data_IF_938813354302
#
_entry.id   IF_938813354302
#
_cell.length_a   1.000
_cell.length_b   1.000
_cell.length_c   1.000
_cell.angle_alpha   90.00
_cell.angle_beta   90.00
_cell.angle_gamma   90.00
#
_symmetry.space_group_name_H-M   'P 1'
#
loop_
_entity.id
_entity.type
_entity.pdbx_description
1 polymer ?
#
# COMPACT_ATOMS: atom_id res chain seq x y z
N UNK A 1 -5.88 9.56 1.44
CA UNK A 1 -6.15 8.14 0.58
C UNK A 1 -7.63 9.01 -0.06
N UNK A 2 -8.66 9.30 0.25
CA UNK A 2 -9.23 10.47 -0.47
C UNK A 2 -8.90 11.57 -0.86
N UNK A 3 -8.02 11.94 -0.42
CA UNK A 3 -7.90 13.54 -1.15
C UNK A 3 -6.86 13.15 -2.42
N UNK A 4 -6.28 12.34 -2.22
CA UNK A 4 -5.83 11.47 -3.91
C UNK A 4 -6.65 11.29 -4.84
N UNK A 5 -7.66 10.62 -4.19
CA UNK A 5 -8.46 10.68 -5.10
C UNK A 5 -9.70 11.32 -5.81
N UNK A 6 -9.82 12.02 -4.79
CA UNK A 6 -11.16 13.28 -4.93
C UNK A 6 -10.36 14.40 -5.96
N UNK A 7 -9.03 14.96 -5.54
CA UNK A 7 -8.52 15.99 -6.18
C UNK A 7 -8.46 16.01 -7.20
N UNK A 8 -7.56 14.58 -7.73
CA UNK A 8 -7.86 14.66 -9.75
C UNK A 8 -8.46 14.46 -9.73
N UNK A 9 -9.98 14.29 -9.72
CA UNK A 9 -11.12 13.89 -10.23
C UNK A 9 -11.81 15.58 -10.43
N UNK A 10 -11.37 16.41 -9.72
CA UNK A 10 -12.35 17.14 -9.87
C UNK A 10 -13.16 17.47 -8.46
N UNK A 11 -13.18 17.09 -7.72
CA UNK A 11 -14.38 16.90 -6.79
C UNK A 11 -13.71 17.32 -5.23
N UNK A 12 -12.36 18.57 -5.01
CA UNK A 12 -11.38 19.32 -4.60
C UNK A 12 -12.88 19.64 -3.25
N UNK A 13 -13.45 20.48 -3.45
CA UNK A 13 -14.56 21.31 -3.27
C UNK A 13 -15.24 20.00 -2.22
N UNK A 14 -15.57 19.18 -2.79
CA UNK A 14 -16.28 17.99 -1.90
C UNK A 14 -15.18 17.32 -0.54
N UNK A 15 -14.18 17.19 -1.21
CA UNK A 15 -12.71 17.17 0.06
C UNK A 15 -12.81 18.24 0.99
N UNK A 16 -12.91 19.30 0.57
CA UNK A 16 -12.67 20.58 1.49
C UNK A 16 -13.89 20.56 2.52
N UNK A 17 -14.87 20.72 2.25
CA UNK A 17 -16.32 20.16 2.70
C UNK A 17 -16.46 19.53 3.59
N UNK A 18 -15.35 18.13 3.62
CA UNK A 18 -14.97 16.99 4.53
C UNK A 18 -16.01 15.70 3.88
N UNK A 19 -15.28 14.78 4.07
CA UNK A 19 -15.77 13.60 3.47
C UNK A 19 -15.97 12.21 4.66
N UNK A 20 -16.52 11.33 4.47
CA UNK A 20 -16.50 10.17 5.96
C UNK A 20 -15.99 8.81 4.81
N UNK A 21 -14.93 7.98 5.43
CA UNK A 21 -14.54 7.14 4.73
C UNK A 21 -14.16 6.05 5.78
N UNK A 22 -14.49 4.94 4.80
CA UNK A 22 -14.17 3.68 5.57
C UNK A 22 -13.08 2.58 4.87
N UNK A 23 -11.83 2.61 5.14
CA UNK A 23 -10.53 2.40 4.96
C UNK A 23 -10.63 0.58 5.19
N UNK A 24 -10.35 -0.52 4.19
CA UNK A 24 -9.99 -1.87 5.32
C UNK A 24 -9.44 -2.58 4.62
N UNK A 25 -8.50 -3.69 4.94
CA UNK A 25 -7.91 -4.20 3.93
C UNK A 25 -6.73 -5.03 4.50
N UNK A 26 -4.99 -4.81 4.50
CA UNK A 26 -4.15 -4.92 4.45
C UNK A 26 -3.01 -4.08 4.32
N UNK A 27 -1.97 -3.90 4.80
CA UNK A 27 -1.15 -2.73 4.70
C UNK A 27 -0.65 -2.54 2.63
N UNK A 28 -0.70 -1.89 1.86
CA UNK A 28 -1.08 -1.27 0.35
C UNK A 28 -1.70 -1.71 -0.08
N UNK A 29 -2.74 -2.44 0.60
CA UNK A 29 -3.81 -3.27 -0.45
C UNK A 29 -4.99 -3.12 0.33
N UNK A 30 -5.26 -1.85 1.09
CA UNK A 30 -6.43 -1.48 1.99
C UNK A 30 -7.49 -0.98 1.11
N UNK A 31 -8.49 -1.35 0.79
CA UNK A 31 -9.78 -1.08 -0.02
C UNK A 31 -10.52 0.12 0.44
N UNK A 32 -11.13 1.42 -0.11
CA UNK A 32 -12.15 2.27 0.24
C UNK A 32 -13.48 1.69 0.07
N UNK A 33 -13.98 0.99 1.16
CA UNK A 33 -15.15 0.09 0.79
C UNK A 33 -16.45 1.36 1.08
N UNK A 34 -16.30 2.10 1.17
CA UNK A 34 -17.37 3.48 1.54
C UNK A 34 -16.71 4.58 1.46
N UNK A 35 -17.22 5.62 0.92
CA UNK A 35 -16.73 7.44 0.90
C UNK A 35 -18.30 8.11 0.62
N UNK A 36 -18.04 8.93 1.40
CA UNK A 36 -19.88 9.96 1.70
C UNK A 36 -19.30 11.09 1.79
N UNK A 37 -19.71 12.18 1.24
CA UNK A 37 -19.93 14.07 1.60
C UNK A 37 -20.43 14.18 2.79
N UNK A 38 -20.00 15.29 3.37
CA UNK A 38 -20.98 15.51 4.46
C UNK A 38 -21.96 15.55 5.27
N UNK A 39 -23.32 15.44 4.12
CA UNK A 39 -24.22 14.92 4.15
C UNK A 39 -24.96 13.41 3.98
N UNK A 40 -23.92 12.72 3.93
CA UNK A 40 -23.76 11.08 3.65
C UNK A 40 -24.63 10.70 2.50
N UNK A 41 -24.14 11.71 1.39
CA UNK A 41 -24.68 10.66 -0.05
C UNK A 41 -23.73 10.19 -0.20
N UNK A 42 -23.18 9.28 -1.25
CA UNK A 42 -22.68 8.40 -1.70
C UNK A 42 -22.23 8.96 -2.71
N UNK A 43 -20.40 8.87 -2.27
CA UNK A 43 -19.81 9.53 -4.18
C UNK A 43 -19.10 8.64 -4.30
N UNK A 44 -18.89 7.24 -4.41
CA UNK A 44 -18.30 6.25 -5.89
C UNK A 44 -19.19 6.14 -6.80
N UNK A 45 -20.38 6.92 -7.06
CA UNK A 45 -21.09 6.77 -8.65
C UNK A 45 -20.37 7.94 -9.11
N UNK A 46 -20.72 8.82 -8.69
CA UNK A 46 -19.92 9.84 -9.92
C UNK A 46 -18.05 10.06 -9.43
N UNK A 47 -17.71 9.46 -8.42
CA UNK A 47 -16.18 8.78 -8.72
C UNK A 47 -16.00 7.50 -9.60
N UNK A 48 -16.61 6.81 -9.88
CA UNK A 48 -16.94 5.90 -10.90
C UNK A 48 -16.62 6.35 -12.35
N UNK A 49 -17.48 6.93 -12.61
CA UNK A 49 -17.98 7.94 -14.01
C UNK A 49 -16.22 9.01 -14.07
N UNK A 50 -15.95 9.49 -12.73
CA UNK A 50 -14.87 10.48 -13.20
C UNK A 50 -14.11 10.06 -13.45
N UNK A 51 -13.38 8.62 -12.67
CA UNK A 51 -12.28 7.93 -12.98
C UNK A 51 -12.07 7.16 -14.58
N UNK A 52 -13.43 6.67 -14.69
CA UNK A 52 -13.43 6.36 -16.30
C UNK A 52 -12.78 7.29 -17.26
N UNK A 53 -13.56 8.27 -17.13
CA UNK A 53 -13.70 9.50 -18.01
C UNK A 53 -11.98 9.68 -18.03
N UNK A 54 -11.01 9.90 -16.52
CA UNK A 54 -10.06 10.37 -16.96
C UNK A 54 -9.12 9.45 -17.17
N UNK A 55 -9.22 7.61 -17.22
CA UNK A 55 -8.63 7.00 -17.62
C UNK A 55 -8.92 6.70 -19.18
N UNK A 56 -9.74 7.00 -19.66
CA UNK A 56 -9.89 7.28 -21.15
C UNK A 56 -8.94 8.38 -22.15
N UNK A 57 -8.45 9.60 -21.50
CA UNK A 57 -7.87 10.60 -21.70
C UNK A 57 -6.34 10.58 -21.76
N UNK A 58 -5.92 11.50 -21.60
CA UNK A 58 -4.06 11.45 -21.18
C UNK A 58 -3.75 10.53 -20.08
N UNK A 59 -2.69 10.26 -20.30
CA UNK A 59 -1.89 9.28 -18.92
C UNK A 59 -1.66 10.02 -18.20
N UNK A 60 -2.27 9.34 -16.90
CA UNK A 60 -1.76 10.00 -15.39
C UNK A 60 -1.25 9.06 -14.79
N UNK A 61 -0.70 9.26 -13.14
CA UNK A 61 -0.11 8.29 -12.54
C UNK A 61 -0.88 7.48 -11.74
N UNK A 62 -2.22 7.55 -11.91
CA UNK A 62 -3.27 6.86 -10.67
C UNK A 62 -3.94 5.89 -12.23
N UNK A 63 -3.37 5.60 -12.81
CA UNK A 63 -4.38 4.62 -13.88
C UNK A 63 -4.67 3.39 -13.30
N UNK A 64 -3.70 2.35 -12.93
CA UNK A 64 -4.08 0.99 -12.32
C UNK A 64 -5.27 1.49 -11.43
N UNK A 65 -5.06 2.31 -10.34
CA UNK A 65 -6.16 2.17 -9.64
C UNK A 65 -7.38 2.31 -10.05
N UNK A 66 -7.81 3.56 -10.54
CA UNK A 66 -8.90 3.78 -11.46
C UNK A 66 -8.90 2.22 -12.52
N UNK A 67 -8.27 2.20 -13.22
CA UNK A 67 -8.75 0.66 -13.49
C UNK A 67 -9.22 -0.33 -12.68
N UNK A 68 -8.87 -0.32 -11.53
CA UNK A 68 -9.53 -1.27 -9.96
C UNK A 68 -11.30 -0.72 -9.65
N UNK A 69 -11.03 0.67 -9.52
CA UNK A 69 -12.39 1.16 -9.54
C UNK A 69 -13.21 0.68 -10.60
N UNK A 70 -13.03 0.53 -11.77
CA UNK A 70 -13.88 0.24 -13.14
C UNK A 70 -14.10 -1.63 -13.12
N UNK A 71 -12.89 -2.31 -12.68
CA UNK A 71 -13.47 -3.81 -12.89
C UNK A 71 -13.62 -4.46 -11.64
N UNK A 72 -12.61 -3.82 -10.43
CA UNK A 72 -13.51 -4.68 -9.06
C UNK A 72 -14.31 -3.90 -8.30
N UNK A 73 -14.90 -2.36 -8.31
CA UNK A 73 -15.76 -1.80 -8.36
C UNK A 73 -15.00 -0.44 -7.18
N UNK A 74 -13.90 -0.84 -6.99
CA UNK A 74 -13.31 0.10 -5.48
C UNK A 74 -11.94 0.61 -5.29
N UNK A 75 -11.80 1.70 -5.28
CA UNK A 75 -10.30 2.24 -5.04
C UNK A 75 -9.25 1.50 -3.90
N UNK A 76 -8.02 0.94 -4.26
CA UNK A 76 -6.91 0.78 -3.73
C UNK A 76 -6.43 1.42 -3.08
N UNK A 77 -5.77 1.63 -1.43
CA UNK A 77 -4.46 2.52 -0.97
C UNK A 77 -3.29 2.34 -2.15
N UNK A 78 -2.66 2.66 -1.35
CA UNK A 78 -1.00 2.77 -2.16
C UNK A 78 -0.56 3.37 -3.57
N UNK A 79 0.34 3.43 -4.67
CA UNK A 79 0.18 4.16 -5.90
C UNK A 79 -0.39 3.04 -6.50
N UNK A 80 -0.60 3.76 -7.96
CA UNK A 80 -1.01 2.66 -9.14
C UNK A 80 0.23 1.93 -9.42
N UNK A 81 1.72 2.12 -9.36
CA UNK A 81 2.90 1.52 -9.41
C UNK A 81 3.34 0.22 -8.43
N UNK A 82 2.95 0.46 -7.69
CA UNK A 82 2.87 -0.34 -6.50
C UNK A 82 1.54 -1.62 -6.25
N UNK A 83 0.23 -1.28 -7.07
CA UNK A 83 -0.78 -2.02 -7.45
C UNK A 83 -0.53 -2.90 -8.51
N UNK A 84 0.33 -2.30 -9.91
CA UNK A 84 0.39 -2.80 -10.87
C UNK A 84 1.84 -3.60 -10.20
N UNK A 85 2.95 -4.13 -9.37
CA UNK A 85 4.01 -4.81 -9.17
C UNK A 85 3.43 -6.10 -8.40
N UNK A 86 2.16 -5.52 -7.31
CA UNK A 86 2.28 -6.61 -6.41
C UNK A 86 0.97 -7.76 -7.07
N UNK A 87 -0.10 -6.82 -8.30
CA UNK A 87 -0.76 -8.38 -8.70
C UNK A 87 -0.63 -8.86 -10.11
N UNK A 88 -0.50 -9.79 -10.50
CA UNK A 88 -0.24 -10.50 -11.50
C UNK A 88 -1.25 -9.63 -12.94
N UNK A 89 -1.52 -8.47 -12.73
CA UNK A 89 -2.49 -8.24 -13.97
C UNK A 89 -1.97 -7.25 -14.97
N UNK A 90 -0.87 -6.30 -14.34
CA UNK A 90 -0.51 -5.23 -15.68
C UNK A 90 0.84 -5.78 -16.41
N UNK A 91 2.09 -6.02 -14.96
CA UNK A 91 2.56 -5.56 -15.73
C UNK A 91 3.62 -7.16 -16.12
N UNK A 92 3.31 -7.66 -17.37
CA UNK A 92 2.77 -9.07 -18.05
C UNK A 92 3.86 -9.45 -19.40
N UNK A 93 5.17 -10.23 -19.18
CA UNK A 93 5.94 -10.52 -20.26
C UNK A 93 4.86 -10.96 -21.91
N UNK A 94 3.73 -11.60 -21.61
CA UNK A 94 3.40 -11.57 -22.82
C UNK A 94 2.36 -10.26 -23.18
N UNK A 95 2.32 -9.72 -22.25
CA UNK A 95 1.43 -8.29 -23.08
C UNK A 95 2.31 -6.71 -22.40
N UNK A 96 3.59 -7.25 -22.61
CA UNK A 96 4.43 -5.60 -22.73
C UNK A 96 3.38 -4.20 -23.09
N UNK A 97 2.78 -4.55 -23.77
CA UNK A 97 2.09 -2.68 -24.45
C UNK A 97 1.10 -2.03 -22.50
N UNK A 98 1.04 -3.18 -21.66
CA UNK A 98 -0.05 -2.67 -20.81
C UNK A 98 0.65 -2.09 -19.81
N UNK A 99 2.38 -2.21 -19.71
CA UNK A 99 3.27 -1.25 -19.20
C UNK A 99 3.12 0.45 -19.65
N UNK A 100 3.07 0.56 -21.01
CA UNK A 100 2.96 1.97 -21.57
C UNK A 100 1.05 2.29 -21.54
N UNK A 101 0.76 1.46 -21.82
CA UNK A 101 -0.68 1.80 -21.58
C UNK A 101 -1.39 2.31 -20.12
N UNK A 102 -0.82 1.78 -18.91
CA UNK A 102 -1.20 2.14 -17.54
C UNK A 102 -0.13 2.77 -17.00
N UNK A 103 0.41 3.67 -17.70
CA UNK A 103 1.77 4.96 -17.62
C UNK A 103 2.17 3.85 -16.48
N UNK A 104 2.88 2.67 -16.20
CA UNK A 104 3.71 2.12 -15.55
C UNK A 104 5.27 2.36 -15.11
N UNK A 105 5.94 2.84 -14.05
CA UNK A 105 7.62 3.59 -13.93
C UNK A 105 8.00 1.62 -13.79
N UNK A 106 8.82 1.58 -14.92
CA UNK A 106 9.59 0.56 -14.30
C UNK A 106 11.38 0.55 -13.69
N UNK A 107 11.23 0.34 -12.49
CA UNK A 107 12.81 0.73 -12.20
C UNK A 107 13.27 2.42 -11.40
N UNK A 108 11.81 2.27 -11.08
CA UNK A 108 11.68 3.45 -10.42
C UNK A 108 12.31 3.77 -8.83
N UNK A 109 12.40 2.49 -8.49
CA UNK A 109 13.46 2.37 -6.93
C UNK A 109 15.07 2.46 -7.04
N UNK A 110 15.47 2.11 -7.96
CA UNK A 110 16.99 2.44 -8.26
C UNK A 110 16.83 3.81 -8.92
N UNK A 111 16.47 4.62 -9.81
CA UNK A 111 16.38 5.54 -10.09
C UNK A 111 16.02 7.02 -9.20
N UNK A 112 15.47 6.35 -7.97
CA UNK A 112 15.18 7.02 -6.52
C UNK A 112 16.40 7.21 -5.68
N UNK A 113 17.37 5.84 -5.80
CA UNK A 113 18.52 5.75 -4.90
C UNK A 113 19.47 6.45 -5.76
N UNK A 114 20.13 6.41 -7.12
CA UNK A 114 20.61 7.64 -7.81
C UNK A 114 20.22 8.49 -7.57
N UNK A 115 19.13 9.53 -7.28
CA UNK A 115 18.85 10.83 -7.27
C UNK A 115 18.95 11.11 -5.66
N UNK A 116 18.58 10.64 -5.14
CA UNK A 116 19.07 10.42 -3.20
C UNK A 116 20.19 11.03 -3.36
N UNK A 117 21.34 9.86 -3.83
CA UNK A 117 22.52 9.44 -3.64
C UNK A 117 23.13 10.91 -4.07
N UNK A 118 23.24 11.37 -5.29
CA UNK A 118 23.44 13.00 -6.42
C UNK A 118 22.93 14.27 -5.35
N UNK A 119 21.92 13.93 -4.39
CA UNK A 119 21.30 15.21 -4.20
C UNK A 119 21.92 15.02 -2.31
N UNK A 120 22.36 13.90 -2.00
CA UNK A 120 23.00 14.46 -0.44
C UNK A 120 24.07 15.67 0.24
N UNK A 121 24.84 15.09 -1.24
CA UNK A 121 26.06 16.18 -0.93
C UNK A 121 25.32 17.69 -0.93
N UNK A 122 24.37 18.12 -1.27
CA UNK A 122 23.77 19.27 -1.41
C UNK A 122 22.70 19.72 -0.22
N UNK A 123 22.22 18.83 0.51
CA UNK A 123 21.03 18.86 1.45
C UNK A 123 21.77 18.69 2.83
N UNK A 124 23.44 18.05 2.57
CA UNK A 124 23.82 18.21 4.00
C UNK A 124 24.52 19.61 4.14
N UNK A 125 25.05 19.99 2.85
CA UNK A 125 25.20 21.27 3.11
C UNK A 125 24.45 22.44 3.25
N UNK A 126 23.16 22.13 2.65
CA UNK A 126 21.67 23.11 3.54
C UNK A 126 21.61 23.20 4.62
N UNK A 127 21.59 21.74 5.33
CA UNK A 127 21.36 21.17 7.31
C UNK A 127 22.47 22.03 7.72
N UNK A 128 23.85 21.75 7.43
CA UNK A 128 24.59 22.51 8.42
C UNK A 128 25.45 23.88 8.64
N UNK A 129 24.75 24.56 7.39
CA UNK A 129 25.12 25.90 6.72
C UNK A 129 24.61 26.46 8.37
N UNK A 130 25.56 27.48 8.61
CA UNK A 130 25.21 28.83 9.80
C UNK A 130 24.03 29.57 9.13
N UNK A 131 23.47 29.85 8.09
CA UNK A 131 22.36 30.49 7.67
C UNK A 131 21.16 29.63 7.00
N UNK A 132 21.40 28.24 7.38
CA UNK A 132 20.20 27.57 7.54
C UNK A 132 19.00 27.88 8.15
N UNK A 133 18.12 28.69 7.90
CA UNK A 133 16.59 28.44 8.64
C UNK A 133 16.08 27.08 8.83
N UNK A 134 15.81 26.35 9.74
CA UNK A 134 14.63 25.16 9.67
C UNK A 134 13.47 25.30 9.88
N UNK A 135 12.38 25.95 8.90
CA UNK A 135 11.36 25.56 9.16
C UNK A 135 10.35 24.23 9.85
N UNK A 136 9.87 24.45 10.72
CA UNK A 136 9.93 23.76 11.16
C UNK A 136 8.55 23.06 11.04
N UNK A 137 7.45 22.44 10.30
CA UNK A 137 6.31 22.37 10.15
C UNK A 137 5.19 20.94 10.28
N UNK A 138 4.23 21.03 11.18
CA UNK A 138 4.16 19.68 10.91
C UNK A 138 3.40 18.78 9.76
N UNK A 139 3.86 18.08 9.79
CA UNK A 139 3.42 16.93 8.21
C UNK A 139 2.38 16.35 8.65
N UNK A 140 1.64 16.05 7.80
CA UNK A 140 0.50 15.16 7.72
C UNK A 140 0.91 13.60 8.44
N UNK A 141 1.85 13.00 8.24
CA UNK A 141 2.24 12.37 9.31
C UNK A 141 1.48 11.54 10.64
N UNK A 142 1.54 10.34 10.80
CA UNK A 142 0.93 10.25 12.06
C UNK A 142 1.34 9.92 13.34
N UNK A 143 2.94 9.66 13.27
CA UNK A 143 3.68 9.79 14.83
C UNK A 143 3.02 10.43 15.82
N UNK A 144 3.25 11.70 15.07
CA UNK A 144 3.12 13.25 16.39
C UNK A 144 1.44 13.07 16.95
N UNK A 145 0.53 12.77 15.67
CA UNK A 145 -0.92 12.90 16.32
C UNK A 145 -1.17 11.44 16.91
N UNK A 146 -0.41 10.71 16.75
CA UNK A 146 -0.43 9.23 17.90
C UNK A 146 0.27 9.39 19.13
N UNK A 147 1.49 10.30 19.58
CA UNK A 147 1.93 10.76 20.61
C UNK A 147 1.03 11.75 21.36
N UNK A 148 0.51 12.50 20.69
CA UNK A 148 -0.14 13.88 21.35
C UNK A 148 -1.60 13.25 22.21
N UNK A 149 -2.64 12.19 20.77
CA UNK A 149 -3.61 11.51 21.50
C UNK A 149 -3.21 10.71 22.85
N UNK A 150 -2.18 9.89 22.43
CA UNK A 150 -1.79 9.19 23.84
C UNK A 150 -1.37 9.91 25.14
N UNK A 151 -0.90 11.19 24.94
CA UNK A 151 -0.09 11.64 25.91
C UNK A 151 -1.61 12.63 26.63
N UNK A 152 -2.48 13.33 25.37
CA UNK A 152 -3.64 13.97 26.08
C UNK A 152 -5.08 13.28 26.28
N UNK A 153 -5.17 12.38 25.92
CA UNK A 153 -6.12 11.55 26.08
C UNK A 153 -7.25 11.70 25.09
N UNK A 154 -7.02 13.13 24.21
CA UNK A 154 -7.76 13.47 22.85
C UNK A 154 -8.04 12.44 21.83
N UNK A 155 -9.18 11.15 21.26
CA UNK A 155 -8.77 10.61 20.64
C UNK A 155 -8.12 10.67 19.25
N UNK A 156 -7.61 10.53 18.27
CA UNK A 156 -7.06 10.53 16.66
C UNK A 156 -7.17 9.38 16.05
N UNK A 157 -8.03 9.22 15.05
CA UNK A 157 -7.94 8.08 14.08
C UNK A 157 -7.02 8.27 13.17
N UNK A 158 -6.68 6.77 12.97
CA UNK A 158 -5.33 6.79 11.98
C UNK A 158 -6.08 4.99 10.62
N UNK A 159 -5.63 4.81 9.96
CA UNK A 159 -5.58 3.73 9.48
C UNK A 159 -4.11 2.45 10.25
N UNK A 160 -4.28 1.62 10.66
CA UNK A 160 -3.40 0.77 11.59
C UNK A 160 -3.27 -0.11 10.82
N UNK A 161 -2.00 -0.90 11.24
CA UNK A 161 -1.53 -2.38 11.06
C UNK A 161 -1.49 -2.84 12.23
N UNK A 162 -2.30 -4.06 12.42
CA UNK A 162 -2.54 -4.94 14.04
C UNK A 162 -2.79 -6.33 13.45
N UNK A 163 -2.61 -7.12 14.58
CA UNK A 163 -3.24 -8.56 14.36
C UNK A 163 -4.79 -8.51 13.95
N UNK A 164 -5.34 -9.36 13.26
CA UNK A 164 -6.79 -9.59 12.69
C UNK A 164 -7.51 -9.81 14.00
N UNK A 165 -6.96 -11.25 14.42
CA UNK A 165 -8.13 -11.33 15.60
C UNK A 165 -9.60 -11.36 14.92
N UNK A 166 -9.93 -11.24 14.41
CA UNK A 166 -11.00 -10.95 13.50
C UNK A 166 -11.82 -9.92 13.39
N UNK A 167 -11.24 -8.74 13.35
CA UNK A 167 -11.95 -7.50 13.14
C UNK A 167 -12.13 -7.41 11.33
N UNK A 168 -11.18 -8.27 10.90
CA UNK A 168 -11.87 -8.42 9.52
C UNK A 168 -12.10 -9.87 9.32
N UNK A 169 -13.34 -10.10 9.01
CA UNK A 169 -13.89 -12.07 9.56
C UNK A 169 -13.72 -12.67 8.49
N UNK A 170 -13.58 -12.50 7.20
CA UNK A 170 -13.11 -13.54 6.11
C UNK A 170 -11.62 -13.19 5.73
N UNK A 171 -10.44 -12.70 6.81
CA UNK A 171 -8.86 -13.29 6.73
C UNK A 171 -8.72 -13.65 7.78
N UNK A 172 -7.40 -14.12 8.09
CA UNK A 172 -7.20 -14.97 8.79
C UNK A 172 -6.67 -14.16 10.16
N UNK A 173 -6.91 -15.31 11.37
CA UNK A 173 -6.80 -14.37 12.70
C UNK A 173 -5.49 -13.92 12.96
N UNK A 174 -4.42 -14.40 12.58
CA UNK A 174 -2.61 -14.13 12.51
C UNK A 174 -2.57 -13.55 11.18
N UNK A 175 -3.20 -12.73 10.42
CA UNK A 175 -2.60 -11.84 9.39
C UNK A 175 -2.41 -10.35 10.34
N UNK A 176 -1.71 -9.75 9.70
CA UNK A 176 -1.60 -8.16 10.25
C UNK A 176 -2.58 -7.70 9.07
N UNK A 177 -3.49 -6.86 9.30
CA UNK A 177 -4.62 -5.92 8.66
C UNK A 177 -4.46 -5.01 9.17
N UNK A 178 -4.66 -3.77 7.75
CA UNK A 178 -5.28 -2.23 8.07
C UNK A 178 -6.31 -2.12 8.23
N UNK A 179 -6.93 -1.87 9.33
CA UNK A 179 -8.14 -1.33 9.81
C UNK A 179 -8.13 0.62 10.47
N UNK A 180 -9.09 0.67 10.50
CA UNK A 180 -9.32 1.60 11.66
C UNK A 180 -9.14 1.81 13.03
N UNK A 181 -8.00 2.51 13.03
CA UNK A 181 -7.82 1.98 14.98
C UNK A 181 -8.01 3.87 15.66
N UNK A 182 -8.52 3.88 16.79
CA UNK A 182 -8.79 5.11 17.64
C UNK A 182 -7.75 4.90 18.60
N UNK A 183 -6.83 6.41 18.82
CA UNK A 183 -5.63 6.17 19.62
C UNK A 183 -6.22 7.04 20.60
N UNK A 184 -6.08 7.11 21.92
CA UNK A 184 -6.25 7.95 23.17
C UNK A 184 -4.90 7.39 24.25
N UNK A 185 -5.39 8.16 25.55
CA UNK A 185 -4.18 7.73 26.41
C UNK A 185 -4.25 6.15 26.66
N UNK A 186 -5.55 5.03 26.44
CA UNK A 186 -5.31 3.69 27.02
C UNK A 186 -4.53 3.09 25.93
N UNK A 187 -4.23 3.66 24.61
CA UNK A 187 -3.51 2.84 23.69
C UNK A 187 -4.40 3.05 22.00
N UNK A 188 -3.52 2.08 22.08
CA UNK A 188 -4.96 1.68 20.02
C UNK A 188 -5.88 1.08 20.39
N UNK A 189 -6.68 1.18 19.79
CA UNK A 189 -8.29 0.66 19.76
C UNK A 189 -8.56 0.55 18.24
N UNK A 190 -8.58 -0.94 18.01
CA UNK A 190 -8.68 -1.05 16.66
C UNK A 190 -10.32 -1.30 16.34
N UNK A 191 -10.88 -1.28 15.08
CA UNK A 191 -12.16 -1.05 15.06
C UNK A 191 -12.79 -2.12 14.16
N UNK A 192 -13.95 -2.89 14.54
CA UNK A 192 -14.33 -4.04 14.16
C UNK A 192 -14.78 -3.81 12.41
N UNK A 193 -14.60 -4.84 11.03
CA UNK A 193 -14.75 -4.20 9.88
C UNK A 193 -16.08 -5.14 9.60
N UNK A 194 -16.10 -6.66 9.48
CA UNK A 194 -16.58 -7.09 9.22
C UNK A 194 -15.71 -7.68 7.88
N UNK A 195 -16.99 -8.09 7.27
CA UNK A 195 -16.78 -9.18 5.98
C UNK A 195 -16.27 -7.88 4.93
N UNK A 196 -15.26 -8.17 4.22
CA UNK A 196 -14.59 -7.50 3.13
C UNK A 196 -15.32 -8.15 1.76
N UNK A 197 -16.20 -7.46 0.73
CA UNK A 197 -16.16 -7.99 -0.15
C UNK A 197 -15.39 -9.05 -0.94
N UNK A 198 -15.98 -10.19 -1.14
CA UNK A 198 -15.91 -11.52 -1.37
C UNK A 198 -13.81 -11.78 -2.25
N UNK A 199 -14.14 -10.56 -3.70
CA UNK A 199 -12.72 -10.55 -4.09
C UNK A 199 -12.13 -10.07 -3.89
N UNK A 200 -12.52 -8.69 -3.65
CA UNK A 200 -11.39 -7.94 -2.12
C UNK A 200 -10.50 -9.13 -1.27
N UNK A 201 -11.01 -9.68 -0.52
CA UNK A 201 -10.67 -10.83 0.40
C UNK A 201 -10.03 -11.60 -0.17
N UNK A 202 -10.18 -11.91 -1.53
CA UNK A 202 -9.46 -13.31 -2.22
C UNK A 202 -8.15 -12.50 -2.82
N UNK A 203 -8.18 -10.81 -3.19
CA UNK A 203 -7.03 -10.67 -3.67
C UNK A 203 -6.08 -10.29 -2.15
N UNK A 204 -6.99 -10.01 -1.13
CA UNK A 204 -5.55 -9.58 0.04
C UNK A 204 -4.93 -10.86 0.62
N UNK A 205 -5.72 -12.32 0.23
CA UNK A 205 -5.23 -13.58 0.87
C UNK A 205 -4.14 -14.07 -0.20
N UNK A 206 -4.23 -13.49 -1.26
CA UNK A 206 -2.60 -14.09 -2.14
C UNK A 206 -1.78 -13.36 -1.53
N UNK A 207 -1.79 -12.10 -0.64
CA UNK A 207 -0.73 -11.65 -0.15
C UNK A 207 -0.75 -12.10 1.20
N UNK A 208 -1.21 -11.99 1.77
CA UNK A 208 -1.03 -12.90 3.16
C UNK A 208 -0.89 -14.01 3.18
N UNK A 209 -1.04 -14.76 2.39
CA UNK A 209 -0.28 -16.25 2.10
C UNK A 209 1.33 -15.99 2.41
N UNK A 210 1.89 -15.31 1.42
CA UNK A 210 3.50 -14.69 1.47
C UNK A 210 3.68 -14.09 2.95
N UNK A 211 2.83 -13.27 3.18
CA UNK A 211 3.45 -12.62 4.67
C UNK A 211 3.52 -13.77 5.57
N UNK A 212 2.61 -15.01 5.76
CA UNK A 212 2.94 -15.44 6.82
C UNK A 212 4.16 -16.39 6.44
N UNK A 213 4.11 -17.40 5.62
CA UNK A 213 5.12 -18.01 5.37
C UNK A 213 6.73 -17.09 5.56
N UNK A 214 6.52 -16.07 4.67
CA UNK A 214 7.71 -15.13 5.28
C UNK A 214 8.32 -15.08 6.69
N UNK A 215 6.93 -14.78 7.38
CA UNK A 215 6.92 -14.69 8.89
C UNK A 215 7.28 -15.91 9.35
N UNK A 216 7.26 -16.86 8.94
CA UNK A 216 7.82 -18.61 9.30
C UNK A 216 9.28 -18.45 8.88
N UNK A 217 9.32 -17.89 7.92
CA UNK A 217 11.25 -17.87 7.34
C UNK A 217 11.72 -17.48 8.35
N UNK A 218 11.50 -16.13 8.72
CA UNK A 218 12.49 -15.36 9.51
C UNK A 218 12.64 -15.81 11.09
N UNK A 219 11.31 -16.61 11.74
CA UNK A 219 11.33 -17.17 13.21
C UNK A 219 12.07 -18.15 13.18
N UNK A 220 11.77 -19.43 11.90
CA UNK A 220 13.01 -20.64 11.41
C UNK A 220 14.02 -20.61 11.08
N UNK A 221 14.38 -19.66 10.41
CA UNK A 221 15.65 -19.44 9.76
C UNK A 221 15.31 -20.44 8.50
N UNK A 222 14.52 -21.19 7.91
CA UNK A 222 14.73 -22.45 6.99
C UNK A 222 14.63 -22.02 5.43
N UNK A 223 15.76 -22.10 4.86
CA UNK A 223 15.70 -21.71 3.68
C UNK A 223 14.60 -22.09 2.93
N UNK A 224 14.14 -23.18 2.77
CA UNK A 224 12.78 -23.53 2.26
C UNK A 224 11.53 -23.02 2.43
N UNK A 225 11.40 -21.93 3.91
CA UNK A 225 10.07 -21.16 3.69
C UNK A 225 10.38 -19.77 2.65
N UNK A 226 11.74 -19.28 2.28
CA UNK A 226 12.02 -18.48 1.55
C UNK A 226 11.34 -18.65 0.29
N UNK A 227 11.83 -19.80 -0.37
CA UNK A 227 11.16 -20.17 -1.62
C UNK A 227 9.73 -20.29 -1.44
N UNK A 228 9.52 -21.18 -0.33
CA UNK A 228 7.29 -21.03 -0.38
C UNK A 228 7.58 -19.59 -0.92
N UNK A 229 7.32 -18.58 0.37
CA UNK A 229 6.69 -17.39 0.18
C UNK A 229 6.97 -16.62 -0.71
N UNK A 230 8.37 -16.81 -1.90
CA UNK A 230 8.69 -16.43 -3.43
C UNK A 230 7.79 -17.01 -4.56
N UNK A 231 7.12 -18.29 -4.33
CA UNK A 231 7.02 -18.74 -4.86
C UNK A 231 5.19 -19.01 -4.74
N UNK A 232 4.85 -18.05 -3.58
CA UNK A 232 3.33 -17.55 -3.38
C UNK A 232 3.11 -16.39 -3.67
N UNK A 233 4.08 -15.64 -4.06
CA UNK A 233 3.41 -14.40 -4.36
C UNK A 233 3.07 -14.48 -5.42
N UNK A 234 2.34 -13.34 -5.85
CA UNK A 234 0.93 -13.89 -7.13
C UNK A 234 1.77 -13.37 -8.28
N UNK A 235 2.60 -12.51 -8.42
CA UNK A 235 3.18 -11.74 -9.48
C UNK A 235 4.66 -13.15 -10.26
N UNK A 236 4.91 -12.77 -8.93
CA UNK A 236 6.35 -13.91 -8.91
C UNK A 236 6.29 -15.71 -9.92
N UNK A 237 4.72 -15.30 -9.51
CA UNK A 237 4.40 -17.14 -9.57
C UNK A 237 3.44 -16.87 -11.02
N UNK A 238 3.37 -16.38 -11.61
CA UNK A 238 2.28 -15.56 -12.73
C UNK A 238 3.41 -15.49 -13.72
N UNK A 239 4.50 -15.28 -13.50
CA UNK A 239 5.94 -14.75 -14.47
C UNK A 239 6.75 -15.78 -14.79
N UNK A 240 7.23 -16.72 -13.68
CA UNK A 240 8.59 -17.24 -13.35
C UNK A 240 8.08 -19.27 -13.25
N UNK A 241 9.15 -20.05 -13.83
CA UNK A 241 8.83 -21.12 -13.29
C UNK A 241 9.58 -21.25 -11.67
N UNK A 242 9.06 -22.69 -11.44
CA UNK A 242 9.30 -22.61 -9.78
C UNK A 242 11.06 -23.02 -9.43
N UNK A 243 11.97 -23.60 -10.76
CA UNK A 243 13.26 -23.52 -10.95
C UNK A 243 13.63 -21.73 -11.19
N UNK A 244 13.42 -21.20 -12.25
CA UNK A 244 13.25 -19.49 -12.26
C UNK A 244 13.36 -19.02 -10.89
N UNK A 245 12.20 -19.47 -9.80
CA UNK A 245 11.86 -18.72 -8.57
C UNK A 245 12.99 -18.85 -8.15
N UNK A 246 13.23 -20.29 -7.43
CA UNK A 246 14.24 -20.91 -6.85
C UNK A 246 16.23 -20.43 -6.73
N UNK A 247 16.38 -20.25 -8.40
CA UNK A 247 17.71 -19.69 -8.66
C UNK A 247 17.80 -18.07 -8.78
N UNK A 248 16.60 -17.42 -8.58
CA UNK A 248 16.28 -15.61 -8.45
C UNK A 248 16.77 -15.78 -6.90
N UNK A 249 15.62 -16.49 -5.93
CA UNK A 249 16.14 -16.78 -4.33
C UNK A 249 17.67 -16.56 -3.99
N UNK A 250 18.43 -18.21 -4.42
CA UNK A 250 19.64 -18.05 -4.25
C UNK A 250 20.50 -17.04 -4.93
N UNK A 251 20.32 -16.46 -5.97
CA UNK A 251 21.16 -15.04 -6.38
C UNK A 251 21.07 -14.10 -5.38
N UNK A 252 19.64 -13.94 -5.20
CA UNK A 252 19.44 -12.99 -4.03
C UNK A 252 20.16 -12.94 -2.48
N UNK A 253 19.97 -14.51 -2.22
CA UNK A 253 20.58 -14.59 -1.03
C UNK A 253 22.10 -14.26 -1.15
N UNK A 254 22.56 -14.65 -1.91
CA UNK A 254 24.24 -14.37 -2.55
C UNK A 254 24.34 -13.27 -2.42
N UNK A 255 23.94 -12.34 -2.63
CA UNK A 255 24.51 -11.38 -3.07
C UNK A 255 24.40 -10.57 -1.83
N UNK A 256 23.05 -10.84 -0.88
CA UNK A 256 23.23 -9.87 0.08
C UNK A 256 24.02 -10.18 1.36
N UNK A 257 24.49 -11.31 0.92
CA UNK A 257 25.53 -12.33 2.01
C UNK A 257 25.18 -11.86 3.52
N UNK A 258 26.35 -11.50 4.54
CA UNK A 258 26.03 -10.77 5.76
C UNK A 258 25.30 -9.88 6.10
N UNK A 259 24.21 -9.30 5.33
CA UNK A 259 23.18 -8.87 5.73
C UNK A 259 21.85 -9.65 5.83
N UNK A 260 21.83 -10.56 5.35
CA UNK A 260 21.40 -11.90 5.82
C UNK A 260 21.13 -12.78 6.98
N UNK A 261 20.05 -13.16 8.05
CA UNK A 261 20.61 -14.32 8.65
C UNK A 261 21.36 -15.49 8.22
N UNK A 262 22.06 -16.80 8.44
CA UNK A 262 22.13 -17.81 8.11
C UNK A 262 21.26 -18.50 7.63
N UNK A 263 20.55 -18.56 6.98
CA UNK A 263 19.40 -20.02 6.77
C UNK A 263 19.70 -21.33 6.97
N UNK A 264 19.02 -22.29 7.34
CA UNK A 264 18.93 -23.54 7.98
C UNK A 264 19.00 -24.55 6.72
#
# INVERSE_FOLDING_TARGET
>A
CSEHLLRPLGMADTFEAGVREHIAGINHMGWLLDITDKDGNDLYPEIKKRAAAKNAGEKHWDMVRYDYIDKLGYYCTESSEHNAEYNPFYIKAKYPELIEKFNIPLDEYPRRCVSQIAGWADEYKKLTSDASVIEHTRSMEYASYIMEAMVTGVPYKIGGNVINNGLIENLPREACVEVPCMIDNYGIHPCYVGKLPVHLAAMNMTHVNVHLVAIEAAVTLKKEHVYHAAMLDPHTAAELSIDDIRSMVDDLIAEHGDWLPKYK
#
